data_IF_801781721642
#
_entry.id   IF_801781721642
#
_cell.length_a   1.000
_cell.length_b   1.000
_cell.length_c   1.000
_cell.angle_alpha   90.00
_cell.angle_beta   90.00
_cell.angle_gamma   90.00
#
_symmetry.space_group_name_H-M   'P 1'
#
loop_
_entity.id
_entity.type
_entity.pdbx_description
1 polymer ?
#
# COMPACT_ATOMS: atom_id res chain seq x y z
N UNK A 1 7.69 -8.52 -18.51
CA UNK A 1 7.63 -9.29 -17.29
C UNK A 1 6.36 -8.36 -16.51
N UNK A 2 4.99 -9.22 -16.07
CA UNK A 2 4.06 -8.21 -15.64
C UNK A 2 3.42 -9.52 -14.85
N UNK A 3 3.23 -8.97 -13.48
CA UNK A 3 2.53 -9.56 -12.32
C UNK A 3 2.76 -10.10 -11.43
N UNK A 4 4.46 -9.91 -11.39
CA UNK A 4 5.52 -10.84 -10.68
C UNK A 4 4.76 -11.12 -8.70
N UNK A 5 4.18 -9.90 -8.40
CA UNK A 5 4.14 -9.98 -6.72
C UNK A 5 2.56 -9.49 -6.35
N UNK A 6 1.55 -9.76 -7.67
CA UNK A 6 -0.06 -9.71 -7.42
C UNK A 6 -0.45 -10.45 -6.27
N UNK A 7 0.01 -12.15 -6.56
CA UNK A 7 -0.72 -12.68 -5.69
C UNK A 7 -0.40 -12.49 -3.72
N UNK A 8 1.17 -12.39 -3.91
CA UNK A 8 1.93 -12.08 -2.34
C UNK A 8 1.04 -11.10 -1.79
N UNK A 9 1.14 -9.82 -2.38
CA UNK A 9 0.25 -8.62 -2.02
C UNK A 9 -0.88 -8.63 -1.79
N UNK A 10 -1.60 -9.50 -2.45
CA UNK A 10 -3.02 -9.92 -2.22
C UNK A 10 -3.48 -10.59 -1.51
N UNK A 11 -2.84 -11.43 -1.02
CA UNK A 11 -2.70 -12.31 0.16
C UNK A 11 -1.89 -11.84 1.59
N UNK A 12 -1.36 -10.28 1.59
CA UNK A 12 -1.26 -9.76 2.52
C UNK A 12 -2.59 -8.62 2.89
N UNK A 13 -3.30 -8.27 1.91
CA UNK A 13 -4.43 -7.32 2.16
C UNK A 13 -5.38 -8.44 2.55
N UNK A 14 -5.69 -9.73 1.84
CA UNK A 14 -7.01 -10.95 2.67
C UNK A 14 -6.61 -10.87 4.23
N UNK A 15 -5.00 -11.12 4.46
CA UNK A 15 -4.84 -11.26 5.86
C UNK A 15 -5.04 -9.98 6.82
N UNK A 16 -4.84 -8.86 6.14
CA UNK A 16 -4.94 -7.36 7.24
C UNK A 16 -6.60 -7.42 7.27
N UNK A 17 -7.72 -7.91 6.47
CA UNK A 17 -8.87 -7.97 6.78
C UNK A 17 -9.76 -8.63 7.41
N UNK A 18 -10.26 -8.01 8.02
CA UNK A 18 -11.72 -8.33 8.80
C UNK A 18 -12.98 -9.26 8.23
N UNK A 19 -13.44 -9.98 8.97
CA UNK A 19 -14.59 -10.53 8.05
C UNK A 19 -15.63 -9.49 7.59
N UNK A 20 -16.51 -9.99 7.44
CA UNK A 20 -18.68 -9.53 7.44
C UNK A 20 -18.69 -8.22 8.29
N UNK A 21 -19.23 -6.71 8.12
CA UNK A 21 -19.23 -6.02 8.55
C UNK A 21 -20.93 -5.45 8.79
N UNK A 22 -21.35 -4.89 9.69
CA UNK A 22 -23.00 -4.25 9.32
C UNK A 22 -23.42 -3.32 10.48
N UNK A 23 -22.20 -2.77 11.02
CA UNK A 23 -22.09 -1.34 11.63
C UNK A 23 -22.95 -0.05 10.91
N UNK A 24 -24.24 0.46 11.69
CA UNK A 24 -24.73 1.12 10.55
C UNK A 24 -24.30 2.56 11.00
N UNK A 25 -23.22 2.16 11.88
CA UNK A 25 -22.30 3.97 11.70
C UNK A 25 -21.31 3.99 10.80
N UNK A 26 -21.13 3.09 10.33
CA UNK A 26 -20.05 3.32 9.25
C UNK A 26 -21.00 2.78 7.30
N UNK A 27 -20.80 4.35 6.94
CA UNK A 27 -21.07 4.95 5.84
C UNK A 27 -20.87 3.59 4.66
N UNK A 28 -19.70 3.20 4.98
CA UNK A 28 -19.19 1.93 4.19
C UNK A 28 -20.21 0.60 3.84
N UNK A 29 -20.44 0.69 4.79
CA UNK A 29 -22.15 -0.41 5.05
C UNK A 29 -23.71 -0.23 4.33
N UNK A 30 -23.62 0.84 3.45
CA UNK A 30 -24.59 1.46 3.11
C UNK A 30 -24.98 1.54 1.99
N UNK A 31 -25.28 0.68 0.98
CA UNK A 31 -25.86 1.36 -0.56
C UNK A 31 -27.13 2.56 -0.57
N UNK A 32 -26.29 3.39 -0.85
CA UNK A 32 -27.29 4.62 -1.11
C UNK A 32 -28.63 4.31 -1.99
N UNK A 33 -29.63 4.25 -1.37
CA UNK A 33 -31.14 4.57 -2.18
C UNK A 33 -31.81 5.61 -3.10
N UNK A 34 -32.20 6.04 -3.78
CA UNK A 34 -32.97 6.86 -4.31
C UNK A 34 -32.99 8.43 -3.42
N UNK A 35 -32.90 9.43 -3.81
CA UNK A 35 -32.97 10.52 -3.25
C UNK A 35 -34.21 10.70 -1.90
N UNK A 36 -33.84 10.91 -0.52
CA UNK A 36 -34.39 11.14 0.64
C UNK A 36 -35.01 9.51 0.97
N UNK A 37 -34.09 8.25 0.43
CA UNK A 37 -34.36 6.96 1.30
C UNK A 37 -32.71 7.19 2.20
N UNK A 38 -32.75 6.38 3.75
CA UNK A 38 -31.67 6.21 4.13
C UNK A 38 -30.53 5.01 3.51
N UNK A 39 -31.17 4.83 2.48
CA UNK A 39 -30.54 3.35 1.68
C UNK A 39 -30.83 2.03 2.04
N UNK A 40 -30.11 1.02 1.76
CA UNK A 40 -30.02 -0.16 2.45
C UNK A 40 -28.99 -0.34 2.90
N UNK A 41 -28.71 -1.41 4.09
CA UNK A 41 -27.62 -1.78 5.12
C UNK A 41 -27.52 -3.10 4.45
N UNK A 42 -26.07 -3.39 3.44
CA UNK A 42 -25.69 -4.17 3.53
C UNK A 42 -24.62 -4.85 3.94
N UNK A 43 -23.57 -4.07 4.68
CA UNK A 43 -22.98 -4.04 5.21
C UNK A 43 -21.71 -4.31 4.21
N UNK A 44 -20.39 -4.57 4.67
CA UNK A 44 -18.91 -4.47 4.03
C UNK A 44 -18.17 -5.85 4.23
N UNK A 45 -17.28 -6.75 3.55
CA UNK A 45 -16.47 -8.19 3.77
C UNK A 45 -15.36 -7.46 2.91
N UNK A 46 -14.13 -7.95 3.44
CA UNK A 46 -12.98 -7.96 3.58
C UNK A 46 -12.33 -6.35 3.25
N UNK A 47 -13.15 -5.82 3.66
CA UNK A 47 -12.78 -4.30 2.64
C UNK A 47 -13.53 -3.81 1.38
N UNK A 48 -14.02 -4.96 1.13
CA UNK A 48 -15.15 -3.98 -0.06
C UNK A 48 -16.57 -3.80 0.38
N UNK A 49 -16.77 -2.40 0.07
CA UNK A 49 -17.90 -1.69 0.78
C UNK A 49 -19.17 -2.17 0.16
N UNK A 50 -20.55 -1.75 0.06
CA UNK A 50 -21.96 -2.08 -0.13
C UNK A 50 -21.71 -1.42 -1.53
N UNK A 51 -21.34 -0.24 -1.80
CA UNK A 51 -21.41 0.81 -3.04
C UNK A 51 -20.31 0.23 -4.11
N UNK A 52 -19.36 -0.15 -3.67
CA UNK A 52 -17.82 -0.95 -4.25
C UNK A 52 -18.75 -2.15 -4.89
N UNK A 53 -19.22 -3.15 -4.42
CA UNK A 53 -20.13 -4.27 -4.08
C UNK A 53 -21.02 -4.46 -5.82
N UNK A 54 -21.94 -3.17 -5.15
CA UNK A 54 -23.34 -3.07 -6.22
C UNK A 54 -22.49 -2.38 -7.48
N UNK A 55 -21.70 -1.66 -8.18
CA UNK A 55 -21.13 -1.10 -8.83
C UNK A 55 -20.19 -1.77 -9.83
N UNK A 56 -19.62 -3.02 -9.01
CA UNK A 56 -19.40 -4.26 -9.76
C UNK A 56 -19.51 -5.55 -9.88
N UNK A 57 -20.68 -5.79 -9.41
CA UNK A 57 -21.81 -7.00 -9.65
C UNK A 57 -22.53 -6.61 -10.76
N UNK A 58 -23.23 -4.83 -10.37
CA UNK A 58 -24.42 -4.14 -11.46
C UNK A 58 -25.82 -5.36 -11.53
N UNK A 59 -26.41 -6.22 -10.10
CA UNK A 59 -27.25 -6.95 -10.41
C UNK A 59 -28.34 -6.43 -9.81
N UNK A 60 -29.77 -6.54 -10.29
CA UNK A 60 -31.07 -5.49 -9.98
C UNK A 60 -31.50 -5.07 -9.01
N UNK A 61 -30.60 -6.31 -7.82
CA UNK A 61 -30.56 -5.84 -6.13
C UNK A 61 -29.10 -6.53 -5.66
N UNK A 62 -28.74 -5.65 -4.97
CA UNK A 62 -27.66 -5.84 -4.09
C UNK A 62 -28.16 -6.40 -2.69
N UNK A 63 -27.75 -7.84 -2.14
CA UNK A 63 -28.05 -7.99 -0.64
C UNK A 63 -27.24 -8.24 0.46
N UNK A 64 -27.49 -8.22 1.75
CA UNK A 64 -26.51 -8.45 2.58
C UNK A 64 -25.71 -9.68 2.79
N UNK A 65 -26.69 -11.00 1.74
CA UNK A 65 -25.85 -12.33 1.71
C UNK A 65 -25.02 -12.40 0.39
N UNK A 66 -25.23 -11.40 -0.37
CA UNK A 66 -24.31 -11.44 -1.67
C UNK A 66 -22.71 -10.32 -1.11
N UNK A 67 -23.10 -10.13 0.14
CA UNK A 67 -21.66 -9.14 1.13
C UNK A 67 -21.06 -10.38 1.95
N UNK A 68 -22.02 -11.11 2.16
CA UNK A 68 -21.51 -11.66 3.61
C UNK A 68 -20.67 -13.28 2.46
N UNK A 69 -21.50 -13.55 1.04
CA UNK A 69 -20.63 -14.87 0.83
C UNK A 69 -20.03 -14.27 -1.10
N UNK A 70 -19.50 -12.90 -0.35
CA UNK A 70 -18.07 -12.47 -1.17
C UNK A 70 -17.33 -13.19 -1.46
N UNK A 71 -16.91 -14.22 -3.24
CA UNK A 71 -16.27 -15.47 -3.11
C UNK A 71 -14.94 -14.59 -3.61
N UNK A 72 -13.67 -15.30 -3.05
CA UNK A 72 -12.71 -14.46 -3.56
C UNK A 72 -12.23 -14.45 -4.67
N UNK A 73 -13.08 -14.65 -5.93
CA UNK A 73 -12.54 -14.57 -7.01
C UNK A 73 -13.28 -13.29 -7.51
N UNK A 74 -14.40 -12.69 -6.94
CA UNK A 74 -14.77 -11.06 -7.23
C UNK A 74 -14.05 -10.37 -6.39
N UNK A 75 -13.32 -10.80 -5.55
CA UNK A 75 -12.65 -9.81 -4.15
C UNK A 75 -11.52 -9.90 -5.45
N UNK A 76 -10.77 -10.99 -6.01
CA UNK A 76 -9.45 -10.40 -6.43
C UNK A 76 -9.51 -9.89 -7.61
N UNK A 77 -11.01 -10.37 -8.02
CA UNK A 77 -10.66 -9.51 -9.47
C UNK A 77 -11.10 -7.61 -9.25
N UNK A 78 -11.43 -7.40 -8.07
CA UNK A 78 -11.90 -6.38 -7.66
C UNK A 78 -10.83 -5.49 -7.23
N UNK A 79 -10.07 -6.00 -6.65
CA UNK A 79 -8.72 -5.93 -5.92
C UNK A 79 -7.57 -5.69 -7.20
N UNK A 80 -7.36 -6.55 -8.13
CA UNK A 80 -7.30 -6.06 -8.97
C UNK A 80 -7.19 -4.75 -10.51
N UNK A 81 -8.85 -4.91 -10.41
CA UNK A 81 -9.35 -3.81 -11.17
C UNK A 81 -9.36 -2.51 -10.65
N UNK A 82 -10.01 -1.71 -9.74
CA UNK A 82 -9.82 -1.02 -9.07
C UNK A 82 -8.44 -0.15 -8.01
N UNK A 83 -7.86 -1.32 -7.49
CA UNK A 83 -6.77 -0.97 -6.84
C UNK A 83 -5.32 -0.91 -7.42
N UNK A 84 -5.00 -2.22 -8.00
CA UNK A 84 -3.42 -3.00 -8.44
C UNK A 84 -3.38 -2.25 -9.50
N UNK A 85 -4.23 -2.24 -10.63
CA UNK A 85 -4.07 -2.14 -12.06
C UNK A 85 -3.96 -0.28 -12.34
N UNK A 86 -4.86 0.46 -11.43
CA UNK A 86 -4.94 1.94 -11.28
C UNK A 86 -3.32 2.21 -10.56
N UNK A 87 -2.81 1.35 -9.88
CA UNK A 87 -1.76 1.73 -9.38
C UNK A 87 -0.87 1.66 -9.86
N UNK A 88 -0.64 1.07 -11.07
CA UNK A 88 0.36 0.42 -11.86
C UNK A 88 1.03 -0.75 -11.10
N UNK A 89 0.66 -1.39 -9.95
CA UNK A 89 1.47 -2.07 -9.42
C UNK A 89 2.06 -3.05 -10.02
N UNK A 90 1.73 -3.40 -10.53
CA UNK A 90 2.56 -4.40 -11.78
C UNK A 90 3.82 -3.97 -12.63
N UNK A 91 3.98 -3.11 -12.03
CA UNK A 91 5.19 -2.08 -12.89
C UNK A 91 6.27 -1.06 -11.88
N UNK A 92 5.95 -1.47 -10.48
CA UNK A 92 6.48 -1.32 -9.05
C UNK A 92 7.47 -1.89 -9.01
N UNK A 93 8.80 -1.60 -8.14
CA UNK A 93 9.55 -2.30 -7.74
C UNK A 93 8.82 -3.07 -6.53
N UNK A 94 9.72 -4.40 -6.46
CA UNK A 94 9.45 -5.37 -5.05
C UNK A 94 8.89 -4.40 -3.57
N UNK A 95 7.89 -4.82 -3.13
CA UNK A 95 7.92 -4.13 -1.88
C UNK A 95 7.13 -2.60 -2.25
N UNK A 96 7.48 -1.99 -3.24
CA UNK A 96 7.16 -1.11 -3.11
C UNK A 96 5.51 -0.98 -3.26
N UNK A 97 5.36 -1.99 -4.35
CA UNK A 97 4.30 -2.00 -5.03
C UNK A 97 3.01 -2.68 -3.86
N UNK A 98 3.48 -3.44 -2.85
CA UNK A 98 3.05 -3.67 -1.36
C UNK A 98 2.51 -2.53 -0.90
N UNK A 99 3.36 -1.96 -0.72
CA UNK A 99 3.17 -0.23 0.21
C UNK A 99 2.17 0.35 -0.50
N UNK A 100 2.48 0.69 -1.75
CA UNK A 100 1.23 1.64 -2.73
C UNK A 100 0.21 0.67 -2.49
N UNK A 101 -0.27 -0.52 -2.46
CA UNK A 101 -1.52 -1.34 -2.85
C UNK A 101 -1.79 -1.67 -1.60
N UNK A 102 -1.48 -2.08 -0.27
CA UNK A 102 -2.44 -2.15 0.47
C UNK A 102 -2.99 -0.93 1.21
N UNK A 103 -1.89 0.35 0.98
CA UNK A 103 -2.19 1.99 1.69
C UNK A 103 -3.26 2.57 0.65
N UNK A 104 -3.19 1.87 -0.32
CA UNK A 104 -4.22 2.28 -1.50
C UNK A 104 -5.20 1.63 -1.39
N UNK A 105 -5.40 0.10 -0.63
CA UNK A 105 -7.21 -0.63 -0.24
C UNK A 105 -7.33 0.10 1.46
N UNK A 106 -6.75 0.56 1.51
CA UNK A 106 -7.02 1.05 3.27
C UNK A 106 -7.77 3.03 3.05
N UNK A 107 -6.62 3.66 2.21
CA UNK A 107 -6.73 4.72 1.84
C UNK A 107 -7.44 5.63 0.62
N UNK A 108 -7.07 4.79 -0.22
CA UNK A 108 -7.45 5.36 -1.68
C UNK A 108 -7.13 5.46 -2.43
N UNK A 109 -6.62 5.13 -3.98
CA UNK A 109 -5.67 5.30 -4.75
C UNK A 109 -5.41 6.35 -5.40
N UNK A 110 -5.86 7.52 -4.77
CA UNK A 110 -5.55 8.93 -5.19
C UNK A 110 -4.31 8.95 -4.04
N UNK A 111 -4.64 9.13 -2.46
CA UNK A 111 -3.48 9.38 -1.26
C UNK A 111 -2.47 8.95 -1.88
N UNK A 112 -2.69 7.00 -2.16
CA UNK A 112 -1.77 6.73 -1.77
C UNK A 112 -0.52 6.49 -3.09
N UNK A 113 -1.11 7.10 -4.41
CA UNK A 113 -0.44 7.75 -5.69
C UNK A 113 0.06 8.84 -5.30
N UNK A 114 -0.49 9.90 -4.06
CA UNK A 114 -0.09 10.93 -4.40
C UNK A 114 1.56 11.15 -3.21
N UNK A 115 1.74 9.91 -2.51
CA UNK A 115 2.23 9.98 -1.77
C UNK A 115 3.79 9.40 -1.86
N UNK A 116 3.29 8.49 -3.08
CA UNK A 116 4.23 7.58 -4.24
C UNK A 116 5.62 8.89 -4.80
N UNK A 117 4.52 9.96 -5.73
CA UNK A 117 4.51 11.16 -6.21
C UNK A 117 5.65 11.77 -5.33
N UNK A 118 4.83 12.50 -4.16
CA UNK A 118 5.88 13.07 -3.25
C UNK A 118 6.89 12.71 -2.85
N UNK A 119 7.30 11.64 -2.90
CA UNK A 119 8.31 10.98 -2.00
C UNK A 119 9.60 11.18 -3.41
N UNK A 120 9.00 11.13 -4.68
CA UNK A 120 9.82 10.50 -6.31
C UNK A 120 10.16 12.20 -6.71
N UNK A 121 9.60 13.29 -6.05
CA UNK A 121 9.11 15.17 -7.01
C UNK A 121 8.55 14.77 -7.60
N UNK A 122 7.46 14.00 -8.19
CA UNK A 122 6.45 13.61 -9.29
C UNK A 122 5.41 14.58 -8.39
N UNK A 123 4.82 15.28 -9.65
CA UNK A 123 3.30 16.19 -9.41
C UNK A 123 2.59 15.13 -9.10
N UNK A 124 2.10 15.70 -7.96
CA UNK A 124 1.32 14.79 -6.84
C UNK A 124 -0.31 14.84 -7.14
N UNK A 125 -0.56 14.49 -8.40
CA UNK A 125 -1.77 14.19 -9.55
C UNK A 125 -2.55 13.12 -8.84
N UNK A 126 -2.19 11.89 -8.26
CA UNK A 126 -2.99 11.19 -7.87
C UNK A 126 -2.66 9.86 -9.14
N UNK A 127 -2.28 10.23 -10.10
CA UNK A 127 -2.55 8.92 -11.44
C UNK A 127 -0.83 8.54 -11.52
N UNK A 128 -0.50 7.22 -11.26
CA UNK A 128 0.82 6.23 -11.47
C UNK A 128 1.08 6.59 -13.10
N UNK A 129 1.30 7.66 -13.73
CA UNK A 129 1.57 7.37 -15.16
C UNK A 129 3.22 7.39 -15.33
N UNK A 130 3.43 7.41 -16.86
CA UNK A 130 4.55 7.85 -17.36
C UNK A 130 6.05 9.09 -16.57
N UNK A 131 5.21 9.86 -16.22
CA UNK A 131 6.00 10.87 -15.53
C UNK A 131 6.60 10.55 -14.18
N UNK A 132 5.39 9.91 -12.98
CA UNK A 132 6.07 8.90 -11.58
C UNK A 132 6.36 8.17 -12.42
N UNK A 133 6.48 7.04 -12.78
CA UNK A 133 7.74 6.07 -13.76
C UNK A 133 8.71 6.41 -13.69
N UNK A 134 8.69 7.82 -14.55
CA UNK A 134 10.01 8.20 -14.71
C UNK A 134 11.06 8.62 -13.45
N UNK A 135 10.13 9.76 -12.48
CA UNK A 135 10.60 9.88 -11.54
C UNK A 135 11.21 8.68 -10.34
N UNK A 136 10.39 7.48 -10.39
CA UNK A 136 10.88 6.95 -9.40
C UNK A 136 11.67 5.88 -10.11
N UNK A 137 12.11 5.57 -11.54
CA UNK A 137 13.23 5.10 -12.04
C UNK A 137 14.78 6.15 -11.96
N UNK A 138 14.54 7.24 -11.70
CA UNK A 138 15.42 8.14 -11.51
C UNK A 138 15.59 8.85 -10.30
N UNK A 139 15.02 8.32 -9.20
CA UNK A 139 15.49 8.39 -8.01
C UNK A 139 16.51 8.26 -7.48
N UNK A 140 17.44 9.34 -6.57
CA UNK A 140 18.82 9.04 -6.04
C UNK A 140 18.49 9.17 -4.58
N UNK A 141 19.66 8.46 -3.84
CA UNK A 141 19.50 8.22 -2.58
C UNK A 141 19.25 9.38 -2.04
N UNK A 142 20.35 10.52 -2.46
CA UNK A 142 20.48 11.79 -1.74
C UNK A 142 18.66 12.66 -2.15
N UNK A 143 18.03 12.04 -2.64
CA UNK A 143 16.58 12.97 -2.59
C UNK A 143 15.91 12.27 -1.80
N UNK A 144 16.13 10.94 -1.52
CA UNK A 144 15.36 9.99 -1.08
C UNK A 144 15.34 9.78 0.57
N UNK A 145 16.92 9.75 0.69
CA UNK A 145 16.77 9.72 1.98
C UNK A 145 17.06 11.15 3.45
N UNK A 146 16.61 12.18 2.87
CA UNK A 146 16.39 13.38 3.98
C UNK A 146 14.91 13.00 4.16
N UNK A 147 14.14 12.46 3.69
CA UNK A 147 12.65 12.31 4.10
C UNK A 147 12.56 11.47 5.25
N UNK A 148 13.37 10.42 5.24
CA UNK A 148 13.03 9.86 6.13
C UNK A 148 13.35 9.92 7.60
N UNK A 149 12.45 9.56 8.61
CA UNK A 149 11.81 10.16 9.78
C UNK A 149 12.57 9.05 10.93
N UNK A 150 13.03 9.75 12.16
CA UNK A 150 13.71 9.19 13.04
C UNK A 150 13.65 7.71 13.27
N UNK A 151 12.12 6.95 13.55
CA UNK A 151 11.78 5.51 13.69
C UNK A 151 12.59 4.78 12.62
N UNK A 152 12.10 5.40 11.26
CA UNK A 152 12.38 4.76 10.47
C UNK A 152 13.59 4.23 9.91
N UNK A 153 14.63 5.50 10.18
CA UNK A 153 16.27 5.48 10.37
C UNK A 153 16.70 4.36 11.17
N UNK A 154 16.08 4.26 12.29
CA UNK A 154 16.59 3.42 13.28
C UNK A 154 16.38 1.82 12.59
N UNK A 155 15.53 1.63 12.06
CA UNK A 155 15.35 0.10 11.20
C UNK A 155 16.40 0.60 10.30
N UNK A 156 16.25 1.30 9.52
CA UNK A 156 17.52 1.31 8.79
C UNK A 156 18.78 1.13 8.73
N UNK A 157 19.51 1.81 9.80
CA UNK A 157 21.24 1.09 10.48
C UNK A 157 20.88 -0.04 10.56
N UNK A 158 19.41 -0.64 11.72
CA UNK A 158 19.68 -2.07 12.08
C UNK A 158 19.99 -2.98 10.78
N UNK A 159 19.30 -2.89 9.26
CA UNK A 159 19.33 -3.44 8.51
C UNK A 159 20.64 -3.62 7.73
N UNK A 160 21.00 -2.18 7.69
CA UNK A 160 22.06 -2.07 6.92
C UNK A 160 23.72 -2.66 8.18
N UNK A 161 23.31 -2.82 9.42
CA UNK A 161 24.61 -3.21 10.57
C UNK A 161 25.04 -2.18 10.76
N UNK A 162 24.49 -1.23 10.93
CA UNK A 162 25.18 0.41 11.28
C UNK A 162 24.93 0.43 12.61
N UNK A 163 25.74 1.06 13.37
CA UNK A 163 24.96 2.12 15.05
C UNK A 163 24.32 2.73 14.45
N UNK A 164 23.55 3.60 15.65
CA UNK A 164 22.72 4.77 15.31
C UNK A 164 23.76 6.33 15.43
N UNK A 165 25.04 5.95 15.86
CA UNK A 165 25.71 7.33 15.94
C UNK A 165 25.96 7.43 14.35
N UNK A 166 25.65 6.76 13.28
CA UNK A 166 25.94 6.89 12.21
C UNK A 166 25.57 7.92 11.09
N UNK A 167 24.03 7.80 12.10
CA UNK A 167 23.37 9.63 11.84
C UNK A 167 22.44 9.33 9.92
N UNK A 168 22.30 10.20 9.45
CA UNK A 168 22.26 10.51 7.92
C UNK A 168 23.74 10.55 7.43
N UNK A 169 24.94 10.03 7.68
CA UNK A 169 26.15 10.21 7.03
C UNK A 169 26.40 9.47 6.03
N UNK A 170 27.72 9.48 5.44
CA UNK A 170 28.69 8.71 3.87
C UNK A 170 28.31 7.40 4.61
N UNK A 171 28.77 6.67 5.40
CA UNK A 171 28.67 5.20 5.68
C UNK A 171 27.26 4.46 5.31
N UNK A 172 25.89 5.38 5.70
CA UNK A 172 24.28 5.35 5.34
C UNK A 172 24.54 5.36 3.94
N UNK A 173 24.99 6.13 3.33
CA UNK A 173 24.82 6.63 2.10
C UNK A 173 25.22 5.30 0.80
N UNK A 174 26.77 4.91 1.56
CA UNK A 174 27.36 4.17 0.77
C UNK A 174 26.98 2.71 0.75
N UNK A 175 26.52 2.29 2.22
CA UNK A 175 25.55 1.15 2.05
C UNK A 175 24.72 0.97 1.45
N UNK A 176 23.71 1.94 1.35
CA UNK A 176 22.68 2.09 0.49
C UNK A 176 22.86 1.88 -1.49
N UNK A 177 24.42 1.84 -1.73
CA UNK A 177 24.71 1.60 -2.96
C UNK A 177 24.70 0.47 -3.32
N UNK A 178 24.93 -0.51 -2.03
CA UNK A 178 24.60 -1.67 -2.94
C UNK A 178 23.17 -2.25 -2.81
N UNK A 179 23.44 -3.48 -4.40
CA UNK A 179 21.78 -3.55 -4.95
C UNK A 179 20.53 -3.64 -4.14
N UNK A 180 19.71 -2.89 -3.95
CA UNK A 180 18.69 -3.29 -3.24
C UNK A 180 18.10 -2.16 -1.82
N UNK A 181 19.33 -1.17 -2.08
CA UNK A 181 19.63 -0.66 -1.01
C UNK A 181 18.40 0.72 -1.21
N UNK A 182 18.55 1.52 -2.41
CA UNK A 182 17.54 2.45 -2.50
C UNK A 182 15.87 1.81 -3.03
N UNK A 183 15.91 0.77 -2.93
CA UNK A 183 14.59 -0.05 -2.62
C UNK A 183 13.89 -0.58 -1.16
N UNK A 184 15.02 -0.52 -0.55
CA UNK A 184 14.80 -0.98 0.97
C UNK A 184 14.44 0.80 2.12
N UNK A 185 15.20 1.64 1.15
CA UNK A 185 15.26 3.56 1.89
C UNK A 185 13.92 3.55 1.31
N UNK A 186 13.27 3.50 0.21
CA UNK A 186 12.03 3.67 -0.60
C UNK A 186 10.56 3.48 0.12
N UNK A 187 10.95 2.16 0.78
CA UNK A 187 9.79 1.43 1.28
C UNK A 187 9.65 1.87 2.96
N UNK A 188 10.95 2.41 3.23
CA UNK A 188 10.88 3.12 4.75
C UNK A 188 10.61 3.94 4.57
N UNK A 189 10.52 5.14 3.94
CA UNK A 189 10.39 6.75 3.42
C UNK A 189 8.83 6.58 3.49
N UNK A 190 8.21 5.14 2.58
CA UNK A 190 6.58 5.70 2.40
C UNK A 190 6.10 5.46 3.61
N UNK A 191 6.83 3.99 4.69
CA UNK A 191 6.19 3.85 5.94
C UNK A 191 5.59 5.19 6.62
N UNK A 192 7.07 5.67 6.87
CA UNK A 192 6.57 6.74 7.44
C UNK A 192 5.56 7.93 7.23
N UNK A 193 5.88 8.43 5.65
CA UNK A 193 4.70 9.16 4.90
C UNK A 193 3.17 8.76 5.40
N UNK A 194 2.69 7.26 5.21
CA UNK A 194 1.79 6.71 5.75
C UNK A 194 1.45 6.91 6.82
N UNK A 195 2.36 6.38 7.67
CA UNK A 195 2.04 6.52 8.89
C UNK A 195 1.50 7.90 9.72
N UNK A 196 1.87 8.61 8.94
CA UNK A 196 1.87 10.21 9.09
C UNK A 196 0.65 10.91 8.79
N UNK A 197 0.32 9.79 7.11
CA UNK A 197 -1.67 10.22 7.60
C UNK A 197 -2.38 9.77 7.71
N UNK A 198 -2.15 8.09 8.09
CA UNK A 198 -2.91 7.81 9.19
C UNK A 198 -3.05 8.75 10.64
N UNK A 199 -2.26 9.23 10.93
CA UNK A 199 -2.36 10.04 12.02
C UNK A 199 -3.07 11.04 12.07
N UNK A 200 -3.53 11.62 11.06
CA UNK A 200 -4.04 12.60 10.90
C UNK A 200 -5.32 12.23 10.36
N UNK A 201 -6.10 11.40 10.17
CA UNK A 201 -6.98 10.45 10.08
C UNK A 201 -8.18 11.28 11.08
N UNK A 202 -9.75 11.10 10.55
CA UNK A 202 -10.61 11.07 11.49
C UNK A 202 -10.83 9.95 11.89
N UNK A 203 -10.49 9.47 13.15
CA UNK A 203 -10.91 7.64 13.55
C UNK A 203 -9.43 7.35 14.16
N UNK A 204 -8.29 7.69 14.25
CA UNK A 204 -7.47 7.58 14.00
C UNK A 204 -7.37 7.25 16.20
N UNK A 205 -8.06 8.11 17.11
CA UNK A 205 -7.82 7.67 18.30
C UNK A 205 -8.69 6.46 18.64
N UNK A 206 -9.60 6.14 17.83
CA UNK A 206 -10.17 4.86 17.74
C UNK A 206 -9.51 3.38 17.60
N UNK A 207 -9.09 3.66 15.82
CA UNK A 207 -8.51 2.92 15.18
C UNK A 207 -7.03 2.52 15.06
N UNK A 208 -6.63 3.84 15.12
CA UNK A 208 -4.83 4.27 14.92
C UNK A 208 -4.24 2.97 15.26
N UNK A 209 -4.25 2.51 16.45
CA UNK A 209 -3.47 1.36 17.24
C UNK A 209 -3.35 0.58 15.98
N UNK A 210 -4.34 -0.12 15.47
CA UNK A 210 -4.39 -1.12 14.54
C UNK A 210 -3.58 -0.98 12.89
N UNK A 211 -3.94 0.50 12.91
CA UNK A 211 -3.27 1.23 11.40
C UNK A 211 -1.70 0.71 11.48
N UNK A 212 -1.48 1.51 12.55
CA UNK A 212 0.27 1.67 13.18
C UNK A 212 0.58 0.16 13.06
N UNK A 213 0.32 -1.24 13.27
CA UNK A 213 0.11 -2.45 13.73
C UNK A 213 0.12 -3.04 12.04
N UNK A 214 -0.81 -2.87 11.33
CA UNK A 214 -0.68 -2.88 10.11
C UNK A 214 0.33 -2.86 8.86
N UNK A 215 0.63 -1.35 9.21
CA UNK A 215 1.56 -0.32 8.43
C UNK A 215 2.90 -0.84 8.82
N UNK A 216 3.32 -1.55 10.46
CA UNK A 216 4.20 -2.28 10.41
C UNK A 216 4.57 -3.77 9.70
N UNK A 217 3.80 -4.49 10.28
CA UNK A 217 3.44 -5.59 9.60
C UNK A 217 3.85 -5.46 8.21
N UNK A 218 3.05 -4.90 7.07
CA UNK A 218 3.49 -4.46 5.67
C UNK A 218 4.86 -4.00 5.40
N UNK A 219 5.54 -3.04 5.95
CA UNK A 219 6.93 -2.79 5.99
C UNK A 219 7.59 -3.77 6.25
N UNK A 220 7.55 -4.47 7.02
CA UNK A 220 8.39 -5.92 7.04
C UNK A 220 8.15 -6.81 6.36
N UNK A 221 6.68 -7.09 5.63
CA UNK A 221 6.57 -7.83 4.67
C UNK A 221 7.16 -7.36 3.38
N UNK A 222 7.04 -5.96 2.95
CA UNK A 222 7.93 -5.25 1.79
C UNK A 222 9.06 -5.15 1.19
N UNK A 223 9.93 -5.03 3.30
CA UNK A 223 11.29 -4.95 3.36
C UNK A 223 11.62 -6.49 2.82
N UNK A 224 11.24 -7.35 3.19
CA UNK A 224 11.35 -9.23 2.86
C UNK A 224 11.40 -9.63 1.43
N UNK A 225 10.24 -8.32 0.59
CA UNK A 225 10.01 -8.63 -0.38
C UNK A 225 11.48 -7.90 -1.28
N UNK A 226 11.60 -7.22 -1.02
CA UNK A 226 13.20 -6.07 -1.46
C UNK A 226 14.38 -7.45 -1.82
N UNK A 227 14.61 -7.91 -0.17
CA UNK A 227 15.92 -8.72 0.12
C UNK A 227 15.51 -9.64 -0.89
N UNK A 228 14.24 -10.33 -0.87
CA UNK A 228 14.49 -11.61 -2.14
C UNK A 228 14.27 -11.19 -3.72
N UNK A 229 13.99 -10.07 -3.60
CA UNK A 229 14.28 -9.40 -5.22
C UNK A 229 15.72 -9.17 -5.83
N UNK A 230 16.61 -9.07 -4.81
CA UNK A 230 17.89 -8.69 -4.61
C UNK A 230 19.04 -10.11 -5.10
N UNK A 231 18.43 -11.11 -4.21
CA UNK A 231 18.86 -12.07 -4.08
C UNK A 231 18.43 -12.95 -6.12
N UNK A 232 17.80 -12.69 -6.32
CA UNK A 232 16.85 -13.08 -7.66
C UNK A 232 17.61 -12.65 -8.72
N UNK A 233 17.84 -11.18 -8.88
CA UNK A 233 18.90 -10.33 -9.64
C UNK A 233 20.37 -10.94 -9.81
N UNK A 234 20.95 -11.25 -8.70
CA UNK A 234 22.12 -11.36 -8.68
C UNK A 234 22.41 -12.84 -9.06
N UNK A 235 21.06 -13.62 -9.42
CA UNK A 235 21.21 -15.35 -9.37
C UNK A 235 21.20 -15.33 -11.19
N UNK A 236 20.44 -14.26 -11.97
CA UNK A 236 20.25 -14.05 -13.14
C UNK A 236 21.22 -13.58 -13.44
N UNK A 237 22.80 -12.70 -13.24
CA UNK A 237 23.35 -11.80 -13.71
C UNK A 237 24.93 -13.25 -13.81
N UNK A 238 24.64 -14.31 -12.50
CA UNK A 238 25.80 -15.29 -12.71
C UNK A 238 25.87 -16.62 -13.64
N UNK A 239 24.67 -16.25 -14.61
CA UNK A 239 24.79 -17.26 -16.06
C UNK A 239 24.64 -16.71 -17.33
#
# INVERSE_FOLDING_TARGET
MTGQNFDACLDFVRTAEGGYSDDPKDTGNWLPGEKNSKGDLIGSCYGVSAPMLASWMQPEKITADDMRNLDLGTFDAIARSRYWNPLACSVLPAGIDLMVFDFGWNCGVHVSACLLQRMTGATPDGVIGNRTLTALTQAETGEILPQIDPDALAVLHSRLGLPPSSGIGPEVTRALTRRGGLDLLMVLVLSGMQEREYRMRSGFRRWGKGWLARTRRRTETALAMVTAAAVRETQTVSL
#
